data_IF_419743879731
#
_entry.id   IF_419743879731
#
_cell.length_a   1.000
_cell.length_b   1.000
_cell.length_c   1.000
_cell.angle_alpha   90.00
_cell.angle_beta   90.00
_cell.angle_gamma   90.00
#
_symmetry.space_group_name_H-M   'P 1'
#
loop_
_entity.id
_entity.type
_entity.pdbx_description
1 polymer ?
#
# COMPACT_ATOMS: atom_id res chain seq x y z
N UNK A 1 -51.79 -72.82 38.10
CA UNK A 1 -51.18 -73.12 39.36
C UNK A 1 -50.25 -72.45 38.83
N UNK A 2 -50.22 -71.25 39.22
CA UNK A 2 -49.28 -70.15 40.39
C UNK A 2 -47.08 -70.19 39.60
N UNK A 3 -47.15 -69.34 39.91
CA UNK A 3 -47.37 -67.37 40.66
C UNK A 3 -46.55 -66.75 40.81
N UNK A 4 -46.34 -65.19 40.76
CA UNK A 4 -45.80 -64.86 41.11
C UNK A 4 -44.15 -63.91 40.31
N UNK A 5 -44.16 -63.05 39.87
CA UNK A 5 -43.88 -61.55 40.29
C UNK A 5 -42.14 -61.89 41.30
N UNK A 6 -41.62 -60.79 40.59
CA UNK A 6 -40.76 -59.49 41.55
C UNK A 6 -39.82 -59.40 40.32
N UNK A 7 -39.47 -58.45 39.81
CA UNK A 7 -38.99 -56.86 40.24
C UNK A 7 -37.64 -57.05 39.77
N UNK A 8 -36.73 -56.36 39.19
CA UNK A 8 -35.62 -55.94 39.48
C UNK A 8 -34.93 -54.65 38.34
N UNK A 9 -34.30 -54.06 39.18
CA UNK A 9 -34.24 -52.38 38.55
C UNK A 9 -32.72 -52.76 37.58
N UNK A 10 -32.33 -52.50 36.05
CA UNK A 10 -31.64 -52.21 35.44
C UNK A 10 -31.06 -50.76 35.61
N UNK A 11 -29.71 -50.78 36.60
CA UNK A 11 -29.27 -49.49 36.04
C UNK A 11 -28.58 -48.90 34.73
N UNK A 12 -28.90 -47.80 34.29
CA UNK A 12 -28.84 -47.36 32.71
C UNK A 12 -27.35 -47.23 32.68
N UNK A 13 -26.09 -48.47 32.37
CA UNK A 13 -24.56 -48.11 32.11
C UNK A 13 -24.85 -46.64 30.74
N UNK A 14 -24.45 -45.62 30.72
CA UNK A 14 -23.91 -44.43 30.27
C UNK A 14 -22.94 -45.13 29.58
N UNK A 15 -22.62 -45.49 28.40
CA UNK A 15 -21.14 -45.58 27.96
C UNK A 15 -21.07 -44.43 27.11
N UNK A 16 -20.25 -43.31 27.78
CA UNK A 16 -19.15 -42.23 27.40
C UNK A 16 -18.58 -42.45 26.23
N UNK A 17 -18.87 -42.33 25.29
CA UNK A 17 -17.45 -42.53 24.13
C UNK A 17 -17.13 -41.34 23.62
N UNK A 18 -15.37 -41.51 24.10
CA UNK A 18 -14.81 -40.20 24.00
C UNK A 18 -14.60 -39.86 22.57
N UNK A 19 -14.64 -38.54 22.87
CA UNK A 19 -14.97 -37.66 21.60
C UNK A 19 -13.27 -37.29 21.20
N UNK A 20 -12.47 -37.32 20.57
CA UNK A 20 -10.72 -37.35 20.24
C UNK A 20 -10.90 -35.78 19.85
N UNK A 21 -10.13 -35.51 21.24
CA UNK A 21 -9.85 -33.93 21.02
C UNK A 21 -8.85 -33.61 19.85
N UNK A 22 -9.38 -33.68 18.66
CA UNK A 22 -8.60 -32.44 17.87
C UNK A 22 -8.56 -31.31 17.35
N UNK A 23 -7.86 -31.09 18.48
CA UNK A 23 -6.95 -29.12 18.96
C UNK A 23 -6.34 -29.23 17.98
N UNK A 24 -5.77 -29.06 16.82
CA UNK A 24 -4.64 -28.65 16.18
C UNK A 24 -4.85 -26.78 16.01
N UNK A 25 -4.02 -25.86 16.69
CA UNK A 25 -4.51 -24.74 16.80
C UNK A 25 -4.42 -24.31 15.21
N UNK A 26 -5.62 -24.06 14.86
CA UNK A 26 -5.65 -22.92 13.45
C UNK A 26 -4.72 -21.82 13.75
N UNK A 27 -4.00 -21.97 12.60
CA UNK A 27 -3.38 -20.12 12.80
C UNK A 27 -4.44 -19.44 12.05
N UNK A 28 -4.32 -18.63 13.51
CA UNK A 28 -5.21 -16.91 13.21
C UNK A 28 -4.53 -16.18 12.49
N UNK A 29 -4.72 -16.51 10.83
CA UNK A 29 -4.45 -15.93 9.79
C UNK A 29 -5.15 -13.92 10.44
N UNK A 30 -3.85 -13.85 10.82
CA UNK A 30 -4.64 -11.65 10.78
C UNK A 30 -5.94 -11.44 9.88
N UNK A 31 -6.80 -10.93 10.51
CA UNK A 31 -8.21 -10.37 9.48
C UNK A 31 -7.74 -9.31 7.81
N UNK A 32 -7.49 -10.39 7.16
CA UNK A 32 -7.25 -9.47 5.72
C UNK A 32 -8.29 -8.56 5.85
N UNK A 33 -7.65 -7.24 6.13
CA UNK A 33 -8.57 -5.91 6.12
C UNK A 33 -9.66 -5.71 5.15
N UNK A 34 -11.06 -6.80 5.21
CA UNK A 34 -12.27 -6.88 4.49
C UNK A 34 -12.14 -5.30 4.33
N UNK A 35 -12.72 -4.81 2.60
CA UNK A 35 -12.80 -3.83 1.69
C UNK A 35 -14.58 -2.91 2.57
N UNK A 36 -13.82 -1.99 3.82
CA UNK A 36 -14.47 -1.48 4.41
C UNK A 36 -15.79 -0.84 3.71
N UNK A 37 -16.83 -1.70 3.61
CA UNK A 37 -18.42 -1.62 3.14
C UNK A 37 -18.65 -0.79 4.19
N UNK A 38 -18.37 0.44 4.68
CA UNK A 38 -18.91 1.67 5.72
C UNK A 38 -19.36 2.99 4.52
N UNK A 39 -20.55 2.89 3.98
CA UNK A 39 -20.99 4.13 3.65
C UNK A 39 -20.92 5.03 4.90
N UNK A 40 -20.08 5.37 5.57
CA UNK A 40 -20.32 6.66 6.31
C UNK A 40 -20.68 7.94 5.20
N UNK A 41 -21.45 8.62 5.61
CA UNK A 41 -22.44 9.66 4.30
C UNK A 41 -21.23 10.29 3.59
N UNK A 42 -21.03 10.54 2.51
CA UNK A 42 -19.83 11.18 1.50
C UNK A 42 -19.65 12.56 1.54
N UNK A 43 -21.05 13.06 2.03
CA UNK A 43 -21.50 14.21 2.56
C UNK A 43 -20.81 15.60 3.41
N UNK A 44 -20.35 14.48 4.18
CA UNK A 44 -19.66 15.46 5.50
C UNK A 44 -18.33 15.93 4.90
N UNK A 45 -18.07 17.14 4.91
CA UNK A 45 -16.39 18.21 4.00
C UNK A 45 -16.03 17.33 2.74
N UNK A 46 -16.63 17.05 1.87
CA UNK A 46 -16.21 17.12 0.44
C UNK A 46 -15.18 17.96 0.19
N UNK A 47 -14.82 19.11 0.37
CA UNK A 47 -13.75 19.89 0.48
C UNK A 47 -12.61 19.47 0.97
N UNK A 48 -12.92 19.33 2.23
CA UNK A 48 -11.36 19.01 3.32
C UNK A 48 -11.25 17.57 2.41
N UNK A 49 -12.01 16.69 2.00
CA UNK A 49 -11.30 15.55 1.59
C UNK A 49 -10.54 15.46 0.07
N UNK A 50 -11.33 16.48 -0.40
CA UNK A 50 -10.60 17.20 -1.73
C UNK A 50 -9.15 17.62 -1.74
N UNK A 51 -8.96 18.51 -0.59
CA UNK A 51 -8.09 19.52 0.01
C UNK A 51 -7.15 18.15 0.47
N UNK A 52 -7.31 17.58 1.29
CA UNK A 52 -6.12 16.55 1.86
C UNK A 52 -5.68 15.28 0.46
N UNK A 53 -6.66 15.14 -0.24
CA UNK A 53 -6.41 14.46 -1.56
C UNK A 53 -5.31 14.87 -2.50
N UNK A 54 -5.25 16.42 -2.37
CA UNK A 54 -4.47 17.16 -3.22
C UNK A 54 -2.80 17.48 -2.91
N UNK A 55 -3.19 18.04 -1.36
CA UNK A 55 -1.84 17.90 -0.99
C UNK A 55 -1.18 16.75 -0.60
N UNK A 56 -1.83 15.38 -0.02
CA UNK A 56 -1.19 13.92 -0.36
C UNK A 56 -0.37 13.75 -1.61
N UNK A 57 -1.73 14.07 -2.60
CA UNK A 57 -0.60 13.51 -4.01
C UNK A 57 0.70 14.67 -4.47
N UNK A 58 0.54 16.11 -4.07
CA UNK A 58 1.04 16.74 -3.94
C UNK A 58 2.61 16.38 -3.49
N UNK A 59 2.48 16.30 -2.10
CA UNK A 59 3.31 15.76 -1.55
C UNK A 59 3.97 14.41 -1.40
N UNK A 60 3.55 13.69 -2.32
CA UNK A 60 3.74 12.38 -2.90
C UNK A 60 5.13 12.55 -4.24
N UNK A 61 4.44 13.55 -4.86
CA UNK A 61 5.02 13.85 -5.84
C UNK A 61 6.54 14.35 -5.58
N UNK A 62 6.76 14.80 -5.09
CA UNK A 62 7.47 16.05 -3.88
C UNK A 62 9.01 15.22 -3.54
N UNK A 63 8.05 14.41 -2.50
CA UNK A 63 9.08 13.05 -1.88
C UNK A 63 9.83 12.60 -2.67
N UNK A 64 8.99 12.26 -4.19
CA UNK A 64 9.55 11.19 -4.74
C UNK A 64 10.53 11.78 -5.68
N UNK A 65 10.22 12.98 -5.84
CA UNK A 65 11.43 13.65 -6.80
C UNK A 65 12.74 14.03 -5.98
N UNK A 66 12.54 14.32 -4.00
CA UNK A 66 13.50 14.41 -3.08
C UNK A 66 14.36 12.82 -3.42
N UNK A 67 13.38 12.03 -3.11
CA UNK A 67 14.48 10.66 -3.45
C UNK A 67 15.49 10.74 -4.61
N UNK A 68 14.88 10.59 -5.35
CA UNK A 68 15.50 10.68 -6.85
C UNK A 68 16.60 11.47 -6.84
N UNK A 69 16.56 12.76 -6.81
CA UNK A 69 17.75 13.72 -6.59
C UNK A 69 18.44 13.51 -5.37
N UNK A 70 18.22 12.65 -4.74
CA UNK A 70 19.77 12.41 -3.45
C UNK A 70 20.60 11.59 -4.06
N UNK A 71 20.41 10.88 -5.04
CA UNK A 71 21.26 9.27 -5.86
C UNK A 71 21.53 8.53 -4.86
N UNK A 72 20.82 8.49 -4.05
CA UNK A 72 21.30 7.09 -2.79
C UNK A 72 20.13 5.96 -2.97
N UNK A 73 19.42 6.30 -4.29
CA UNK A 73 18.33 5.11 -4.46
C UNK A 73 16.84 5.52 -4.33
N UNK A 74 16.11 5.13 -5.02
CA UNK A 74 14.31 5.72 -5.16
C UNK A 74 13.61 4.22 -4.20
N UNK A 75 12.12 4.69 -3.90
CA UNK A 75 11.41 3.87 -3.66
C UNK A 75 10.99 2.82 -5.24
N UNK A 76 10.88 1.56 -5.40
CA UNK A 76 10.79 0.54 -5.94
C UNK A 76 10.41 1.00 -7.31
N UNK A 77 9.15 1.57 -7.43
CA UNK A 77 8.46 2.05 -8.37
C UNK A 77 9.46 3.40 -9.37
N UNK A 78 9.87 4.10 -8.25
CA UNK A 78 10.37 5.10 -9.05
C UNK A 78 11.85 4.58 -9.48
N UNK A 79 12.78 3.54 -9.14
CA UNK A 79 13.65 3.07 -10.02
C UNK A 79 13.38 2.61 -11.04
N UNK A 80 11.50 1.72 -11.52
CA UNK A 80 11.38 1.29 -12.52
C UNK A 80 11.58 2.75 -13.53
N UNK A 81 10.76 3.87 -12.88
CA UNK A 81 10.05 4.67 -13.48
C UNK A 81 11.62 5.53 -14.24
N UNK A 82 12.36 5.67 -13.35
CA UNK A 82 14.07 6.16 -13.42
C UNK A 82 14.67 5.28 -15.35
N UNK A 83 13.91 4.24 -14.49
CA UNK A 83 15.08 3.31 -15.61
C UNK A 83 14.62 3.43 -17.22
N UNK A 84 13.26 3.39 -17.33
CA UNK A 84 12.83 4.00 -18.32
C UNK A 84 13.31 5.40 -18.71
N UNK A 85 12.85 5.89 -17.95
CA UNK A 85 13.37 7.57 -18.71
C UNK A 85 15.00 7.55 -18.84
N UNK A 86 16.28 7.10 -18.16
CA UNK A 86 17.37 7.04 -19.11
C UNK A 86 17.11 6.26 -19.94
N UNK A 87 16.46 4.88 -20.58
CA UNK A 87 16.62 4.68 -21.69
C UNK A 87 15.85 5.22 -22.68
N UNK A 88 14.55 6.26 -22.91
CA UNK A 88 13.86 7.03 -23.75
C UNK A 88 14.07 8.48 -23.78
N UNK A 89 14.89 8.64 -22.79
CA UNK A 89 14.97 10.91 -23.16
C UNK A 89 13.53 11.27 -22.70
N UNK A 90 12.01 10.49 -22.13
CA UNK A 90 11.23 11.30 -21.72
C UNK A 90 10.89 12.13 -20.45
N UNK A 91 10.29 12.88 -20.59
CA UNK A 91 10.33 13.71 -19.32
C UNK A 91 9.61 12.74 -17.92
N UNK A 92 10.35 12.88 -16.68
CA UNK A 92 9.89 11.83 -15.64
C UNK A 92 8.28 11.72 -15.45
N UNK A 93 7.46 12.98 -15.56
CA UNK A 93 5.88 12.94 -15.48
C UNK A 93 5.27 12.02 -16.45
N UNK A 94 5.77 11.84 -17.63
CA UNK A 94 5.51 11.28 -18.86
C UNK A 94 5.45 9.61 -18.72
N UNK A 95 6.31 9.18 -18.05
CA UNK A 95 6.66 8.16 -17.71
C UNK A 95 5.79 7.28 -16.33
N UNK A 96 5.76 7.95 -15.56
CA UNK A 96 4.49 8.02 -14.52
C UNK A 96 3.33 7.79 -14.63
N UNK A 97 3.05 8.83 -15.89
CA UNK A 97 1.73 8.89 -15.96
C UNK A 97 1.48 7.62 -17.18
N UNK A 98 2.03 6.84 -18.15
CA UNK A 98 2.51 6.00 -18.60
C UNK A 98 2.06 4.81 -17.60
N UNK A 99 3.19 4.18 -17.24
CA UNK A 99 2.91 3.18 -15.80
C UNK A 99 1.65 3.40 -15.07
N UNK A 100 1.21 4.75 -14.73
CA UNK A 100 0.01 4.34 -13.89
C UNK A 100 -0.85 4.31 -15.17
N UNK A 101 -1.29 4.44 -15.76
CA UNK A 101 -2.21 3.76 -16.91
C UNK A 101 -1.94 2.42 -17.60
N UNK A 102 -0.48 1.67 -17.36
CA UNK A 102 -0.52 0.68 -17.71
C UNK A 102 -1.04 -0.39 -16.47
N UNK A 103 -1.01 0.41 -15.21
CA UNK A 103 -1.38 -0.55 -14.13
C UNK A 103 -3.07 -0.34 -14.02
N UNK A 104 -3.61 0.62 -14.13
CA UNK A 104 -4.49 0.69 -14.68
C UNK A 104 -5.78 -0.37 -15.75
N UNK A 105 -4.82 -0.29 -17.04
CA UNK A 105 -5.41 -1.35 -17.62
C UNK A 105 -5.29 -2.90 -16.96
N UNK A 106 -4.26 -2.93 -16.25
CA UNK A 106 -3.98 -4.87 -15.59
C UNK A 106 -5.73 -4.52 -14.56
N UNK A 107 -5.99 -3.68 -13.92
CA UNK A 107 -7.17 -3.47 -12.99
C UNK A 107 -8.66 -4.11 -14.11
N UNK A 108 -8.53 -3.96 -15.51
CA UNK A 108 -9.34 -4.52 -16.05
C UNK A 108 -9.43 -5.90 -15.85
N UNK A 109 -9.13 -7.02 -16.01
CA UNK A 109 -8.93 -8.72 -15.55
C UNK A 109 -9.29 -8.74 -14.41
N UNK A 110 -8.75 -7.61 -13.60
CA UNK A 110 -8.76 -7.89 -12.01
C UNK A 110 -10.13 -7.65 -11.23
N UNK A 111 -10.79 -6.96 -12.04
CA UNK A 111 -12.17 -6.31 -12.05
C UNK A 111 -11.99 -5.24 -10.83
N UNK A 112 -10.78 -4.50 -10.92
CA UNK A 112 -10.96 -3.59 -9.56
C UNK A 112 -11.69 -2.00 -10.55
N UNK A 113 -12.26 -1.67 -9.67
CA UNK A 113 -12.47 0.10 -10.13
C UNK A 113 -12.10 1.09 -9.82
N UNK A 114 -11.76 1.80 -10.88
CA UNK A 114 -10.82 3.25 -10.49
C UNK A 114 -11.72 4.11 -9.88
N UNK A 115 -11.58 4.98 -8.81
CA UNK A 115 -12.11 5.81 -8.54
C UNK A 115 -11.67 7.17 -8.53
N UNK A 116 -12.47 8.36 -8.32
CA UNK A 116 -11.40 9.54 -8.48
C UNK A 116 -9.90 10.14 -7.91
N UNK A 117 -10.06 9.20 -6.63
CA UNK A 117 -8.82 9.15 -5.93
C UNK A 117 -7.53 9.06 -6.65
N UNK A 118 -7.85 7.49 -7.82
CA UNK A 118 -6.97 6.58 -8.09
C UNK A 118 -6.48 7.56 -9.88
N UNK A 119 -7.70 8.34 -10.20
CA UNK A 119 -7.34 8.95 -11.60
C UNK A 119 -6.19 10.52 -11.06
N UNK A 120 -6.57 11.05 -10.08
CA UNK A 120 -5.89 11.88 -9.45
C UNK A 120 -4.79 11.42 -9.19
N UNK A 121 -4.14 10.46 -8.68
CA UNK A 121 -2.99 10.00 -8.13
C UNK A 121 -2.44 9.76 -9.74
N UNK A 122 -2.65 10.07 -10.63
CA UNK A 122 -1.68 9.78 -11.70
C UNK A 122 -1.35 10.63 -12.02
N UNK A 123 -2.01 11.68 -12.34
CA UNK A 123 -2.64 12.82 -13.39
C UNK A 123 -1.79 14.08 -12.26
N UNK A 124 -1.67 13.98 -10.86
CA UNK A 124 -1.41 15.06 -10.24
C UNK A 124 0.28 14.57 -10.21
N UNK A 125 0.42 13.12 -9.19
CA UNK A 125 2.11 13.23 -9.18
C UNK A 125 2.95 13.14 -10.79
N UNK A 126 1.82 12.82 -11.57
CA UNK A 126 3.26 12.57 -12.56
C UNK A 126 3.45 14.54 -13.25
N UNK A 127 2.42 15.61 -12.90
CA UNK A 127 2.53 16.52 -13.11
C UNK A 127 3.57 17.47 -12.31
N UNK A 128 3.76 16.82 -11.14
CA UNK A 128 4.61 17.54 -9.63
C UNK A 128 6.14 17.10 -9.71
N UNK A 129 5.86 16.14 -10.45
CA UNK A 129 7.67 15.41 -10.12
C UNK A 129 8.27 15.99 -10.78
N UNK A 130 7.98 16.36 -12.19
CA UNK A 130 9.25 17.33 -12.71
C UNK A 130 9.30 18.66 -12.59
N UNK A 131 8.64 19.57 -12.24
CA UNK A 131 8.44 20.55 -11.46
C UNK A 131 9.36 20.86 -10.25
N UNK A 132 9.02 19.67 -9.53
CA UNK A 132 9.78 19.23 -8.05
C UNK A 132 11.76 18.93 -8.28
N UNK A 133 11.49 18.09 -9.14
CA UNK A 133 13.07 17.79 -9.74
C UNK A 133 13.49 19.31 -10.37
N UNK A 134 12.97 19.97 -11.16
CA UNK A 134 13.69 20.95 -11.88
C UNK A 134 14.26 22.22 -10.63
N UNK A 135 12.92 22.76 -9.63
CA UNK A 135 13.60 23.16 -8.16
C UNK A 135 15.03 22.77 -7.17
N UNK A 136 14.53 21.54 -6.82
CA UNK A 136 15.49 20.63 -6.76
C UNK A 136 17.27 20.46 -7.17
N UNK A 137 17.10 20.22 -8.01
CA UNK A 137 18.47 20.73 -9.25
C UNK A 137 19.18 22.27 -8.91
N UNK A 138 18.19 23.26 -8.90
CA UNK A 138 18.53 24.27 -8.74
C UNK A 138 19.07 24.94 -7.57
N UNK A 139 18.19 24.27 -6.60
CA UNK A 139 18.71 25.19 -4.90
C UNK A 139 19.89 24.11 -4.44
N UNK A 140 19.70 22.56 -4.95
CA UNK A 140 20.94 21.77 -4.55
C UNK A 140 21.52 21.08 -5.77
N UNK A 141 22.53 21.98 -6.78
CA UNK A 141 23.15 21.22 -8.02
C UNK A 141 24.17 20.18 -7.02
N UNK A 142 24.13 18.90 -7.59
CA UNK A 142 24.79 17.43 -7.24
C UNK A 142 24.93 17.59 -5.76
N UNK A 143 24.06 17.05 -4.59
CA UNK A 143 23.78 17.61 -3.49
C UNK A 143 25.02 16.33 -2.95
N UNK A 144 25.82 16.98 -2.37
CA UNK A 144 27.08 16.34 -1.38
C UNK A 144 26.17 15.33 -0.33
N UNK A 145 26.63 14.38 -0.14
CA UNK A 145 25.83 13.08 0.47
C UNK A 145 25.87 13.38 2.02
N UNK A 146 26.00 14.33 2.46
CA UNK A 146 25.42 14.59 3.69
C UNK A 146 23.67 14.78 3.46
N UNK A 147 23.58 16.14 1.83
CA UNK A 147 22.68 16.29 1.52
C UNK A 147 21.65 15.37 0.99
N UNK A 148 22.19 14.36 -0.15
CA UNK A 148 21.48 13.39 -0.02
C UNK A 148 21.09 12.55 0.66
N UNK A 149 21.77 12.13 1.39
CA UNK A 149 21.16 11.40 2.98
C UNK A 149 20.15 11.91 3.75
N UNK A 150 20.23 13.55 3.41
CA UNK A 150 18.88 14.51 4.56
C UNK A 150 17.97 13.90 3.26
N UNK A 151 17.73 14.14 1.82
CA UNK A 151 16.46 14.19 0.70
C UNK A 151 16.17 12.85 0.79
N UNK A 152 17.23 11.39 1.18
CA UNK A 152 16.47 10.27 0.61
C UNK A 152 15.78 10.02 2.17
N UNK A 153 15.89 10.65 3.51
CA UNK A 153 15.76 10.08 4.34
C UNK A 153 14.00 11.39 4.61
N UNK A 154 14.32 12.44 4.26
CA UNK A 154 13.09 13.22 3.73
C UNK A 154 12.49 13.47 3.41
N UNK A 155 12.62 12.79 2.12
CA UNK A 155 11.32 12.29 1.27
C UNK A 155 11.12 10.96 1.71
N UNK A 156 11.40 10.08 1.99
CA UNK A 156 11.02 8.84 2.72
C UNK A 156 9.92 8.94 3.11
N UNK A 157 10.13 10.12 5.19
CA UNK A 157 8.99 10.38 5.65
C UNK A 157 7.96 11.48 5.07
N UNK A 158 8.18 12.15 4.19
CA UNK A 158 7.23 12.70 3.12
C UNK A 158 6.13 11.91 2.78
N UNK A 159 6.72 11.13 2.01
CA UNK A 159 6.15 10.28 1.13
C UNK A 159 5.13 9.47 1.90
N UNK A 160 5.43 8.57 3.10
CA UNK A 160 4.38 8.17 4.45
C UNK A 160 3.65 9.13 4.83
N UNK A 161 4.01 10.39 5.21
CA UNK A 161 3.18 11.25 5.61
C UNK A 161 1.81 11.46 4.43
N UNK A 162 2.28 12.03 3.30
CA UNK A 162 1.55 12.09 1.81
C UNK A 162 0.72 10.84 1.29
N UNK A 163 0.97 9.33 2.18
CA UNK A 163 0.51 8.41 1.34
C UNK A 163 -0.63 8.13 2.58
N UNK A 164 0.03 8.72 3.62
CA UNK A 164 -1.26 8.51 5.12
C UNK A 164 -2.36 9.71 4.51
N UNK A 165 -1.90 10.84 4.05
CA UNK A 165 -3.24 11.52 3.79
C UNK A 165 -3.99 11.32 2.62
N UNK A 166 -3.39 11.18 1.70
CA UNK A 166 -4.12 10.68 0.15
C UNK A 166 -5.43 9.29 0.49
N UNK A 167 -4.16 8.69 1.25
CA UNK A 167 -5.39 7.45 1.65
C UNK A 167 -6.45 7.81 1.76
N UNK A 168 -5.93 8.28 3.13
CA UNK A 168 -7.05 9.18 4.44
C UNK A 168 -8.34 9.51 3.77
N UNK A 169 -8.17 10.41 2.47
CA UNK A 169 -9.24 10.72 2.05
C UNK A 169 -10.14 9.83 1.45
N UNK A 170 -9.86 9.06 1.10
CA UNK A 170 -10.88 7.54 1.06
C UNK A 170 -11.74 7.94 -0.56
N UNK A 171 -10.95 8.78 -1.52
CA UNK A 171 -11.58 8.64 -3.10
C UNK A 171 -11.20 7.55 -3.70
N UNK A 172 -10.93 7.06 -3.04
CA UNK A 172 -10.04 5.73 -4.23
C UNK A 172 -8.56 5.14 -3.79
N UNK A 173 -8.34 4.09 -4.37
CA UNK A 173 -7.10 3.42 -3.65
C UNK A 173 -6.09 4.38 -4.56
N UNK A 174 -4.52 3.97 -5.03
CA UNK A 174 -3.55 4.50 -6.14
C UNK A 174 -3.58 3.68 -6.91
N UNK A 175 -3.14 4.02 -7.64
CA UNK A 175 -2.74 2.41 -8.96
C UNK A 175 -2.43 1.22 -8.67
N UNK A 176 -0.93 1.32 -7.60
CA UNK A 176 -0.26 0.28 -7.25
C UNK A 176 -0.90 -0.34 -6.08
N UNK A 177 -1.56 0.59 -5.49
CA UNK A 177 -2.37 -0.26 -4.03
C UNK A 177 -3.86 -1.17 -4.41
N UNK A 178 -4.79 -0.41 -5.63
CA UNK A 178 -5.64 -1.64 -6.84
C UNK A 178 -5.13 -2.38 -7.04
N UNK A 179 -3.67 -2.60 -7.64
CA UNK A 179 -3.25 -3.74 -8.36
C UNK A 179 -2.61 -5.00 -7.43
N UNK A 180 -1.98 -4.60 -6.09
CA UNK A 180 -1.72 -5.37 -5.06
C UNK A 180 -3.35 -6.11 -4.42
N UNK A 181 -4.10 -5.41 -3.94
CA UNK A 181 -5.41 -5.72 -3.52
C UNK A 181 -5.78 -6.70 -4.73
N UNK A 182 -6.13 -6.21 -6.12
CA UNK A 182 -6.90 -7.10 -7.05
C UNK A 182 -6.16 -8.47 -7.35
N UNK A 183 -4.63 -8.85 -7.26
CA UNK A 183 -3.62 -9.77 -7.16
C UNK A 183 -3.87 -10.49 -6.08
N UNK A 184 -4.21 -10.02 -4.85
CA UNK A 184 -4.63 -10.68 -3.80
C UNK A 184 -5.66 -11.09 -3.90
N UNK A 185 -7.04 -10.73 -4.33
CA UNK A 185 -7.99 -11.37 -4.23
C UNK A 185 -8.52 -12.49 -5.12
N UNK A 186 -7.45 -12.39 -6.60
CA UNK A 186 -7.26 -13.35 -8.02
C UNK A 186 -6.33 -14.31 -7.41
N UNK A 187 -5.53 -14.71 -6.66
CA UNK A 187 -4.48 -15.03 -5.77
C UNK A 187 -4.95 -15.83 -4.70
N UNK A 188 -5.89 -15.10 -3.90
CA UNK A 188 -5.84 -15.51 -2.62
C UNK A 188 -4.24 -15.89 -1.75
N UNK A 189 -2.96 -15.05 -2.10
CA UNK A 189 -1.74 -15.14 -1.80
C UNK A 189 -1.58 -13.87 -0.63
N UNK A 190 -1.33 -14.08 0.36
CA UNK A 190 -0.99 -13.38 1.17
C UNK A 190 -0.62 -11.91 1.09
N UNK A 191 -0.72 -10.82 1.11
CA UNK A 191 -0.41 -8.84 0.91
C UNK A 191 0.40 -8.83 1.01
N UNK A 192 1.65 -9.37 2.04
CA UNK A 192 2.69 -9.67 2.27
C UNK A 192 3.76 -9.41 0.75
N UNK A 193 3.05 -11.74 0.29
CA UNK A 193 3.78 -12.05 -0.51
C UNK A 193 3.82 -11.02 -1.89
N UNK A 194 2.39 -11.14 -2.35
CA UNK A 194 1.99 -9.94 -3.24
C UNK A 194 2.80 -8.49 -3.51
N UNK A 195 2.73 -8.33 -2.01
CA UNK A 195 3.72 -6.82 -2.42
C UNK A 195 5.05 -6.96 -2.70
N UNK A 196 5.47 -8.05 -1.92
CA UNK A 196 7.19 -8.41 -2.29
C UNK A 196 7.66 -9.05 -3.71
N UNK A 197 7.01 -9.86 -4.09
CA UNK A 197 6.61 -10.07 -5.69
C UNK A 197 6.86 -8.69 -6.57
N UNK A 198 5.49 -7.95 -6.10
CA UNK A 198 5.36 -6.94 -7.25
C UNK A 198 6.82 -6.06 -7.34
N UNK A 199 7.25 -5.87 -6.13
CA UNK A 199 8.22 -4.38 -5.48
C UNK A 199 9.68 -4.88 -6.01
N UNK A 200 9.64 -6.34 -5.50
CA UNK A 200 10.94 -6.95 -6.29
C UNK A 200 11.29 -7.06 -7.81
N UNK A 201 9.83 -7.56 -8.97
CA UNK A 201 9.84 -7.76 -10.41
C UNK A 201 9.62 -5.77 -10.67
N UNK A 202 9.38 -4.95 -9.87
CA UNK A 202 9.85 -3.60 -10.42
C UNK A 202 11.15 -2.68 -10.74
N UNK A 203 11.48 -3.38 -9.23
CA UNK A 203 13.23 -3.04 -8.56
C UNK A 203 14.03 -3.77 -10.23
N UNK A 204 13.68 -4.93 -10.42
CA UNK A 204 14.69 -5.66 -11.09
C UNK A 204 15.11 -5.01 -12.60
N UNK A 205 13.50 -4.89 -12.58
CA UNK A 205 13.52 -4.29 -14.31
C UNK A 205 13.58 -3.23 -14.21
N UNK A 206 13.58 -2.12 -13.04
CA UNK A 206 13.97 -0.66 -12.77
C UNK A 206 15.55 -0.63 -13.36
N UNK A 207 16.53 -1.75 -12.42
CA UNK A 207 17.89 -1.75 -12.46
C UNK A 207 18.33 -1.96 -13.50
N UNK A 208 17.49 -3.30 -13.97
CA UNK A 208 18.01 -3.69 -15.87
C UNK A 208 18.14 -2.48 -17.07
N UNK A 209 17.08 -1.38 -16.66
CA UNK A 209 16.84 -0.13 -17.63
C UNK A 209 18.11 0.96 -16.97
N UNK A 210 18.90 0.66 -15.85
CA UNK A 210 19.53 1.51 -15.90
C UNK A 210 19.00 2.76 -14.51
N UNK A 211 18.16 2.16 -13.93
CA UNK A 211 17.66 2.54 -12.44
C UNK A 211 18.21 2.58 -11.17
N UNK A 212 18.50 3.70 -10.41
CA UNK A 212 19.59 3.58 -9.35
C UNK A 212 18.45 2.92 -7.74
N UNK A 213 19.60 1.84 -7.62
CA UNK A 213 19.20 1.30 -6.51
C UNK A 213 20.23 1.46 -5.77
N UNK A 214 19.71 1.56 -4.13
CA UNK A 214 21.01 1.76 -3.02
C UNK A 214 20.15 1.89 -1.80
N UNK A 215 20.91 2.14 -1.08
CA UNK A 215 20.67 2.00 0.44
C UNK A 215 18.93 2.60 0.54
N UNK A 216 18.79 3.70 0.56
CA UNK A 216 17.73 4.56 0.82
C UNK A 216 16.46 3.77 -0.06
N UNK A 217 16.68 3.00 -1.58
CA UNK A 217 15.36 1.76 -1.68
C UNK A 217 14.99 0.64 -0.07
N UNK A 218 16.11 0.28 0.13
CA UNK A 218 15.89 -0.81 1.26
C UNK A 218 15.18 0.06 2.97
N UNK A 219 15.58 1.62 3.17
CA UNK A 219 15.62 1.79 4.06
C UNK A 219 13.37 2.45 3.41
N UNK A 220 13.12 2.85 2.61
CA UNK A 220 12.45 3.19 2.19
C UNK A 220 11.40 1.96 2.21
N UNK A 221 12.12 0.79 1.63
CA UNK A 221 10.83 -0.61 1.93
C UNK A 221 10.57 -1.15 3.27
N UNK A 222 11.28 -0.63 4.93
CA UNK A 222 10.92 -1.05 5.58
C UNK A 222 10.43 -0.23 6.38
N UNK A 223 10.83 1.43 5.86
CA UNK A 223 10.71 2.83 6.70
C UNK A 223 9.40 3.03 6.92
N UNK A 224 8.48 3.13 5.57
CA UNK A 224 7.69 3.64 5.11
C UNK A 224 6.18 3.23 5.50
N UNK A 225 6.41 2.20 6.20
CA UNK A 225 5.14 1.79 6.51
C UNK A 225 4.69 2.39 7.24
N UNK A 226 5.92 2.16 8.70
CA UNK A 226 5.63 2.56 10.32
C UNK A 226 5.44 4.20 10.37
N UNK A 227 6.13 4.68 9.02
CA UNK A 227 5.82 6.57 9.20
C UNK A 227 4.30 6.33 8.44
N UNK A 228 3.61 5.68 7.46
CA UNK A 228 2.43 5.49 7.36
C UNK A 228 1.38 5.05 8.75
N UNK A 229 2.29 4.44 9.10
CA UNK A 229 0.73 3.88 10.54
C UNK A 229 1.09 5.17 11.41
N UNK A 230 2.03 5.49 11.94
CA UNK A 230 2.10 6.88 12.99
C UNK A 230 1.35 8.03 12.10
N UNK A 231 1.59 8.69 10.92
CA UNK A 231 0.80 9.85 10.25
C UNK A 231 -0.62 9.56 10.21
N UNK A 232 -1.03 8.16 10.05
CA UNK A 232 -2.38 7.92 9.50
C UNK A 232 -3.66 8.03 10.89
N UNK A 233 -2.54 8.06 12.22
CA UNK A 233 -3.09 8.17 13.50
C UNK A 233 -3.61 9.42 13.51
N UNK A 234 -3.20 10.51 13.21
CA UNK A 234 -3.09 12.09 12.82
C UNK A 234 -4.13 12.63 11.60
N UNK A 235 -4.44 12.23 10.85
CA UNK A 235 -5.07 12.22 9.69
C UNK A 235 -6.45 11.66 9.25
N UNK A 236 -6.43 10.25 9.97
CA UNK A 236 -7.43 9.74 9.67
C UNK A 236 -8.42 10.14 10.63
N UNK A 237 -9.59 10.74 9.87
CA UNK A 237 -11.02 11.02 10.82
C UNK A 237 -11.17 10.35 11.81
N UNK A 238 -11.12 11.26 12.72
CA UNK A 238 -11.57 10.33 14.67
C UNK A 238 -12.94 9.49 14.64
N UNK A 239 -12.66 8.28 14.40
CA UNK A 239 -13.96 7.66 13.84
C UNK A 239 -13.58 5.85 13.41
N UNK A 240 -12.73 5.90 13.48
CA UNK A 240 -11.80 4.60 13.00
C UNK A 240 -11.11 3.89 14.17
N UNK A 241 -10.87 4.33 15.29
CA UNK A 241 -10.22 3.69 16.76
C UNK A 241 -11.57 3.09 17.09
N UNK A 242 -11.82 2.19 16.71
CA UNK A 242 -12.68 0.93 17.35
C UNK A 242 -11.47 0.25 17.59
N UNK A 243 -10.95 0.41 18.94
CA UNK A 243 -10.28 -0.78 20.14
C UNK A 243 -11.52 -1.51 20.34
N UNK A 244 -10.99 -2.74 20.16
CA UNK A 244 -11.68 -4.12 20.49
C UNK A 244 -12.41 -3.79 21.92
#
# INVERSE_FOLDING_TARGET
MEDKAIGSQHGYMTTTTGRPADSAPRSEAAPVASPVRGSAPILMHPVRRGVQLLLGLVGFGVATAMMLHSGQGAMPWAVLDQGIVDRTGLAYGWVVLGIGLLVMLAWIPLRQRPGIGTVANIIVISLVIDPALWVLERLLPAPALPAGIGLALGGTVLLGVSTAAYVGARLGPGPRDGLMTGLVHRTGWPVWLVKTVIEVTVVVLGVLLGGTFGWATVVFAFGVGPVVQVAARWLAPSGLTGHP
#
